data_IF_741759499127
#
_entry.id   IF_741759499127
#
_cell.length_a   1.000
_cell.length_b   1.000
_cell.length_c   1.000
_cell.angle_alpha   90.00
_cell.angle_beta   90.00
_cell.angle_gamma   90.00
#
_symmetry.space_group_name_H-M   'P 1'
#
loop_
_entity.id
_entity.type
_entity.pdbx_description
1 polymer ?
#
# COMPACT_ATOMS: atom_id res chain seq x y z
N UNK A 1 -1.53 10.60 -15.04
CA UNK A 1 -1.71 9.77 -13.94
C UNK A 1 -1.79 8.44 -13.32
N UNK A 2 -2.08 7.70 -14.03
CA UNK A 2 -1.71 6.40 -13.80
C UNK A 2 -0.30 5.91 -13.32
N UNK A 3 0.95 6.61 -13.99
CA UNK A 3 2.06 6.20 -14.45
C UNK A 3 2.61 6.75 -12.57
N UNK A 4 2.14 7.93 -12.48
CA UNK A 4 2.71 8.77 -10.94
C UNK A 4 2.32 7.92 -10.25
N UNK A 5 0.78 7.64 -9.75
CA UNK A 5 0.33 6.54 -8.91
C UNK A 5 1.17 5.29 -8.46
N UNK A 6 1.25 4.66 -10.49
CA UNK A 6 2.01 3.15 -9.82
C UNK A 6 3.73 3.37 -9.34
N UNK A 7 3.94 4.63 -9.42
CA UNK A 7 5.20 4.72 -9.40
C UNK A 7 5.11 4.80 -7.41
N UNK A 8 4.41 5.70 -7.15
CA UNK A 8 3.98 5.33 -5.60
C UNK A 8 3.91 4.72 -4.85
N UNK A 9 3.02 3.86 -5.52
CA UNK A 9 2.66 1.94 -4.91
C UNK A 9 3.60 1.42 -4.95
N UNK A 10 4.96 1.55 -6.21
CA UNK A 10 5.59 0.58 -6.61
C UNK A 10 6.93 0.80 -5.17
N UNK A 11 6.87 2.41 -5.03
CA UNK A 11 8.04 2.70 -3.63
C UNK A 11 7.43 1.96 -2.73
N UNK A 12 6.07 2.38 -2.22
CA UNK A 12 5.71 1.85 -1.23
C UNK A 12 5.18 0.16 -0.85
N UNK A 13 5.50 -0.75 -1.90
CA UNK A 13 5.70 -1.71 -1.90
C UNK A 13 7.38 -2.19 -1.97
N UNK A 14 7.80 -1.85 -2.24
CA UNK A 14 9.20 -1.96 -2.44
C UNK A 14 10.15 -1.46 -0.84
N UNK A 15 9.68 -0.18 0.07
CA UNK A 15 9.75 0.02 1.46
C UNK A 15 9.53 -1.08 2.24
N UNK A 16 7.74 -1.31 1.88
CA UNK A 16 7.13 -2.33 3.11
C UNK A 16 6.35 -1.06 4.24
N UNK A 17 7.25 -0.09 4.41
CA UNK A 17 6.77 1.01 5.23
C UNK A 17 6.95 2.19 4.76
N UNK A 18 5.90 3.18 4.58
CA UNK A 18 6.04 4.56 4.41
C UNK A 18 5.32 5.62 5.72
N UNK A 19 6.50 6.40 5.77
CA UNK A 19 5.32 7.51 6.66
C UNK A 19 5.70 9.24 6.16
N UNK A 20 4.08 9.62 6.06
CA UNK A 20 4.19 10.62 5.55
C UNK A 20 3.07 11.51 6.55
N UNK A 21 3.83 12.59 7.99
CA UNK A 21 3.02 13.43 8.44
C UNK A 21 2.83 12.30 9.19
N UNK A 22 1.62 12.36 9.96
CA UNK A 22 1.37 11.14 10.78
C UNK A 22 0.30 9.97 10.06
N UNK A 23 0.54 9.90 9.00
CA UNK A 23 -0.34 8.89 8.08
C UNK A 23 1.39 7.88 8.28
N UNK A 24 1.04 6.46 8.50
CA UNK A 24 1.72 5.14 8.72
C UNK A 24 1.11 4.27 7.27
N UNK A 25 1.70 4.26 5.92
CA UNK A 25 1.63 3.14 4.98
C UNK A 25 1.93 1.88 4.79
N UNK A 26 1.76 0.66 4.98
CA UNK A 26 2.68 -1.00 5.18
C UNK A 26 1.95 -1.54 4.29
N UNK A 27 3.14 -2.06 3.40
CA UNK A 27 2.75 -3.01 2.63
C UNK A 27 3.36 -4.52 2.77
N UNK A 28 2.64 -5.57 2.94
CA UNK A 28 2.72 -6.65 3.39
C UNK A 28 2.90 -7.89 2.65
N UNK A 29 3.57 -8.71 1.98
CA UNK A 29 2.94 -9.65 1.28
C UNK A 29 2.58 -10.96 2.23
N UNK A 30 1.77 -11.91 2.13
CA UNK A 30 1.62 -12.96 2.81
C UNK A 30 1.74 -14.13 1.54
N UNK A 31 2.08 -15.37 1.93
CA UNK A 31 1.69 -16.87 1.15
C UNK A 31 0.74 -17.55 1.86
N UNK A 32 -0.16 -17.75 0.48
CA UNK A 32 -1.10 -19.24 1.32
C UNK A 32 -1.55 -20.32 0.12
N UNK A 33 -0.38 -21.17 0.78
CA UNK A 33 -0.74 -22.24 -0.33
C UNK A 33 0.65 -21.89 -1.08
N UNK A 34 0.13 -21.96 -2.73
CA UNK A 34 0.70 -21.41 -3.65
C UNK A 34 0.92 -19.74 -4.41
N UNK A 35 0.06 -19.35 -3.74
CA UNK A 35 -0.44 -18.03 -3.65
C UNK A 35 -0.06 -16.97 -2.74
N UNK A 36 0.11 -15.57 -3.23
CA UNK A 36 0.46 -14.60 -2.71
C UNK A 36 -0.71 -13.49 -2.10
N UNK A 37 -1.00 -13.17 -0.92
CA UNK A 37 -1.80 -12.03 -0.80
C UNK A 37 -1.10 -11.11 -0.36
N UNK A 38 -1.73 -9.35 -1.09
CA UNK A 38 -0.67 -8.79 -0.78
C UNK A 38 -1.60 -7.81 0.30
N UNK A 39 -1.37 -7.17 1.26
CA UNK A 39 -2.29 -6.55 2.21
C UNK A 39 -1.50 -5.02 2.44
N UNK A 40 -2.42 -3.89 2.45
CA UNK A 40 -1.93 -2.48 2.67
C UNK A 40 -2.54 -2.10 3.46
N UNK A 41 -2.63 -1.08 4.35
CA UNK A 41 -2.81 -1.05 5.42
C UNK A 41 -2.26 1.15 5.54
N UNK A 42 -3.37 1.49 5.77
CA UNK A 42 -2.91 2.98 6.28
C UNK A 42 -3.31 3.32 8.13
N UNK A 43 -2.33 3.49 8.59
CA UNK A 43 -2.51 4.23 10.14
C UNK A 43 -2.48 5.68 9.92
N UNK A 44 -3.15 6.39 10.51
CA UNK A 44 -3.14 7.82 11.34
C UNK A 44 -3.30 7.95 12.53
N UNK A 45 -1.86 8.33 12.88
CA UNK A 45 -1.79 8.40 14.39
C UNK A 45 -1.74 7.16 15.65
N UNK A 46 -1.63 6.13 14.41
CA UNK A 46 -1.68 4.43 15.62
C UNK A 46 -2.91 3.73 14.94
N UNK A 47 -4.08 4.58 14.63
CA UNK A 47 -5.29 3.64 14.01
C UNK A 47 -5.15 3.45 12.77
N UNK A 48 -5.64 2.43 12.76
CA UNK A 48 -6.00 1.40 11.37
C UNK A 48 -6.96 2.54 10.72
N UNK A 49 -6.71 3.31 9.58
CA UNK A 49 -8.03 4.06 8.71
C UNK A 49 -8.27 3.24 7.52
N UNK A 50 -7.49 2.59 7.08
CA UNK A 50 -7.63 2.09 5.71
C UNK A 50 -6.86 0.59 5.63
N UNK A 51 -7.84 -0.70 4.95
CA UNK A 51 -6.64 -1.77 5.07
C UNK A 51 -7.57 -2.25 3.09
N UNK A 52 -6.88 -2.61 2.46
CA UNK A 52 -6.78 -3.24 1.09
C UNK A 52 -6.53 -4.71 1.56
N UNK A 53 -6.71 -5.94 1.02
CA UNK A 53 -6.30 -7.29 0.53
C UNK A 53 -6.64 -7.81 -0.91
N UNK A 54 -5.46 -7.94 -1.44
CA UNK A 54 -5.54 -8.30 -2.44
C UNK A 54 -4.69 -9.88 -3.16
N UNK A 55 -5.34 -10.41 -4.41
CA UNK A 55 -4.56 -11.57 -4.89
C UNK A 55 -3.19 -10.92 -5.77
N UNK A 56 -4.00 -10.28 -6.70
CA UNK A 56 -3.00 -9.30 -7.82
C UNK A 56 -1.93 -8.00 -7.16
N UNK A 57 -0.71 -8.25 -7.37
CA UNK A 57 0.43 -7.18 -7.10
C UNK A 57 -0.20 -5.84 -7.59
N UNK A 58 -0.37 -5.90 -8.87
CA UNK A 58 -0.26 -4.17 -9.27
C UNK A 58 -1.87 -4.00 -8.56
N UNK A 59 -2.68 -4.44 -8.38
CA UNK A 59 -3.62 -3.64 -7.82
C UNK A 59 -3.65 -3.18 -6.48
N UNK A 60 -2.64 -4.02 -5.42
CA UNK A 60 -2.53 -3.73 -4.29
C UNK A 60 -1.11 -2.51 -4.50
N UNK A 61 -0.71 -2.57 -5.39
CA UNK A 61 0.73 -1.15 -6.00
C UNK A 61 -0.69 -0.19 -6.30
N UNK A 62 -1.45 0.27 -6.89
CA UNK A 62 -2.29 0.70 -7.27
C UNK A 62 -3.04 0.91 -6.01
N UNK A 63 -3.70 0.33 -5.30
CA UNK A 63 -4.12 0.98 -4.17
C UNK A 63 -3.24 1.47 -3.25
N UNK A 64 -1.79 1.62 -2.95
CA UNK A 64 -1.13 2.26 -2.09
C UNK A 64 -0.60 3.17 -2.71
N UNK A 65 -0.89 3.51 -4.11
CA UNK A 65 -0.42 4.68 -5.02
C UNK A 65 -0.85 5.62 -4.69
N UNK A 66 -2.43 4.97 -4.71
CA UNK A 66 -3.44 6.32 -4.21
C UNK A 66 -3.76 6.55 -3.20
N UNK A 67 -3.46 5.93 -2.35
CA UNK A 67 -3.12 6.31 -0.50
C UNK A 67 -2.20 7.42 -0.42
N UNK A 68 -0.96 7.20 -0.90
CA UNK A 68 -0.12 8.30 -1.06
C UNK A 68 -0.55 9.51 -1.90
N UNK A 69 -0.76 9.22 -3.22
CA UNK A 69 -1.49 10.59 -4.07
C UNK A 69 -2.23 11.71 -3.61
N UNK A 70 -3.29 10.93 -2.57
CA UNK A 70 -4.39 11.61 -1.55
C UNK A 70 -3.66 12.50 -0.70
N UNK A 71 -2.09 12.37 -0.11
CA UNK A 71 -1.89 12.74 0.98
C UNK A 71 -1.17 14.09 0.61
N UNK A 72 -0.72 14.00 -0.84
CA UNK A 72 -0.09 15.32 -1.97
C UNK A 72 -0.60 16.60 -1.63
#
# INVERSE_FOLDING_TARGET
>A
MDIQIMSLGYTVSQKKKVVIGNHVITFKRRKRGEEYLYIVEEYFMGKLTRRGIFSEYSNAVMYAGNIIYALL
#
